data_IF_479860220824
#
_entry.id   IF_479860220824
#
_cell.length_a   1.000
_cell.length_b   1.000
_cell.length_c   1.000
_cell.angle_alpha   90.00
_cell.angle_beta   90.00
_cell.angle_gamma   90.00
#
_symmetry.space_group_name_H-M   'P 1'
#
loop_
_entity.id
_entity.type
_entity.pdbx_description
1 polymer ?
#
# COMPACT_ATOMS: atom_id res chain seq x y z
N UNK A 1 -17.46 3.80 -4.63
CA UNK A 1 -16.29 4.44 -4.26
C UNK A 1 -16.01 4.32 -5.72
N UNK A 2 -15.66 4.69 -7.12
CA UNK A 2 -15.20 4.11 -8.56
C UNK A 2 -13.74 3.15 -8.11
N UNK A 3 -14.00 1.98 -8.67
CA UNK A 3 -13.10 0.84 -8.65
C UNK A 3 -11.46 1.26 -9.18
N UNK A 4 -11.12 2.76 -9.19
CA UNK A 4 -9.59 2.83 -10.37
C UNK A 4 -9.57 4.56 -9.69
N UNK A 5 -9.83 5.21 -8.51
CA UNK A 5 -9.48 6.11 -8.04
C UNK A 5 -8.32 6.56 -7.49
N UNK A 6 -7.60 4.83 -6.71
CA UNK A 6 -6.38 5.15 -5.75
C UNK A 6 -5.12 4.63 -6.92
N UNK A 7 -5.68 3.91 -7.94
CA UNK A 7 -4.48 3.95 -8.55
C UNK A 7 -4.21 5.01 -9.67
N UNK A 8 -5.16 5.98 -9.92
CA UNK A 8 -5.32 7.10 -10.38
C UNK A 8 -4.57 7.97 -9.67
N UNK A 9 -4.46 8.20 -8.53
CA UNK A 9 -3.59 9.27 -7.89
C UNK A 9 -2.15 9.38 -7.37
N UNK A 10 -1.36 7.28 -8.23
CA UNK A 10 0.17 7.45 -8.30
C UNK A 10 0.05 8.26 -9.42
N UNK A 11 -0.08 8.18 -10.20
CA UNK A 11 0.28 9.09 -11.88
C UNK A 11 -0.23 10.67 -11.65
N UNK A 12 -1.51 10.86 -10.98
CA UNK A 12 -1.61 12.31 -10.72
C UNK A 12 -1.03 12.96 -9.42
N UNK A 13 -0.09 12.22 -8.48
CA UNK A 13 0.13 13.35 -7.45
C UNK A 13 1.90 12.92 -7.42
N UNK A 14 2.54 11.68 -7.75
CA UNK A 14 3.57 11.50 -7.26
C UNK A 14 4.74 11.63 -8.61
N UNK A 15 3.70 11.82 -10.09
CA UNK A 15 4.86 12.19 -11.21
C UNK A 15 5.01 13.76 -10.98
N UNK A 16 4.76 14.73 -10.78
CA UNK A 16 4.93 15.83 -10.36
C UNK A 16 5.36 16.61 -9.04
N UNK A 17 5.88 15.33 -8.36
CA UNK A 17 6.58 16.10 -7.26
C UNK A 17 8.16 16.37 -7.44
N UNK A 18 8.66 17.14 -6.81
CA UNK A 18 9.94 18.13 -6.98
C UNK A 18 11.01 16.60 -6.38
N UNK A 19 10.95 16.65 -5.45
CA UNK A 19 11.70 15.64 -4.19
C UNK A 19 11.37 14.34 -3.69
N UNK A 20 12.03 13.40 -3.69
CA UNK A 20 12.01 12.30 -2.90
C UNK A 20 11.09 12.21 -1.99
N UNK A 21 11.36 13.15 -0.75
CA UNK A 21 10.52 12.94 0.50
C UNK A 21 8.89 13.60 0.25
N UNK A 22 8.61 14.20 -0.51
CA UNK A 22 7.20 14.66 -1.36
C UNK A 22 6.62 13.04 -1.85
N UNK A 23 7.41 12.38 -3.09
CA UNK A 23 6.85 11.18 -3.19
C UNK A 23 6.89 9.91 -2.38
N UNK A 24 7.41 10.00 -1.23
CA UNK A 24 7.30 9.23 0.19
C UNK A 24 6.21 9.56 1.13
N UNK A 25 6.06 10.90 1.09
CA UNK A 25 4.94 11.32 1.70
C UNK A 25 3.32 10.97 1.07
N UNK A 26 3.37 11.32 -0.38
CA UNK A 26 2.11 11.41 -1.09
C UNK A 26 2.00 9.62 -1.02
N UNK A 27 3.03 9.06 -1.21
CA UNK A 27 2.89 7.75 -1.88
C UNK A 27 2.63 6.59 -0.67
N UNK A 28 2.97 7.16 0.74
CA UNK A 28 2.46 7.14 1.83
C UNK A 28 0.98 7.21 2.12
N UNK A 29 0.35 8.16 2.01
CA UNK A 29 -1.10 8.01 1.69
C UNK A 29 -1.38 7.56 0.82
N UNK A 30 -1.50 7.49 -0.56
CA UNK A 30 -1.94 6.29 -1.47
C UNK A 30 -2.21 5.07 -0.89
N UNK A 31 -1.18 4.87 -0.27
CA UNK A 31 -1.41 3.21 0.11
C UNK A 31 -2.20 3.18 1.45
N UNK A 32 -2.10 4.15 2.42
CA UNK A 32 -2.78 4.54 3.67
C UNK A 32 -4.34 4.32 3.10
N UNK A 33 -4.45 4.81 1.99
CA UNK A 33 -6.04 5.01 1.40
C UNK A 33 -6.43 3.66 0.85
N UNK A 34 -5.45 3.28 0.45
CA UNK A 34 -5.82 1.31 0.04
C UNK A 34 -6.29 0.71 0.88
N UNK A 35 -5.32 0.58 2.15
CA UNK A 35 -5.43 0.28 3.11
C UNK A 35 -6.76 -0.09 4.18
N UNK A 36 -7.14 1.48 4.18
CA UNK A 36 -8.31 1.88 4.13
C UNK A 36 -9.52 1.13 3.62
N UNK A 37 -9.60 1.06 2.42
CA UNK A 37 -10.54 0.46 1.53
C UNK A 37 -10.78 -1.31 1.54
N UNK A 38 -9.29 -1.64 1.89
CA UNK A 38 -9.07 -3.08 2.40
C UNK A 38 -9.88 -3.71 3.79
N UNK A 39 -9.85 -2.87 4.75
CA UNK A 39 -10.87 -2.96 5.84
C UNK A 39 -12.04 -2.26 6.07
N UNK A 40 -11.97 -1.63 5.00
CA UNK A 40 -13.70 -1.33 4.15
C UNK A 40 -14.51 -2.22 3.85
N UNK A 41 -13.59 -3.25 3.50
CA UNK A 41 -14.45 -4.89 2.86
C UNK A 41 -15.34 -5.28 4.42
N UNK A 42 -14.78 -5.54 5.33
CA UNK A 42 -15.05 -6.20 6.30
C UNK A 42 -15.96 -5.44 7.54
N UNK A 43 -15.78 -3.69 7.22
CA UNK A 43 -15.68 -3.20 8.69
C UNK A 43 -16.66 -2.21 7.68
N UNK A 44 -17.99 -2.31 7.77
CA UNK A 44 -19.47 -1.24 7.04
C UNK A 44 -19.31 -0.10 7.32
N UNK A 45 -18.77 0.63 8.26
CA UNK A 45 -19.27 1.98 9.17
C UNK A 45 -17.81 2.41 9.00
N UNK A 46 -17.25 3.01 7.79
CA UNK A 46 -15.80 4.26 7.40
C UNK A 46 -15.95 5.06 8.64
N UNK A 47 -16.83 5.46 8.77
CA UNK A 47 -16.47 6.84 10.02
C UNK A 47 -16.42 6.41 11.61
N UNK A 48 -16.79 5.07 11.81
CA UNK A 48 -16.02 4.20 12.88
C UNK A 48 -14.61 3.96 12.62
N UNK A 49 -14.11 3.72 11.45
CA UNK A 49 -13.42 3.04 11.37
C UNK A 49 -12.02 3.98 11.26
N UNK A 50 -12.41 5.03 10.58
CA UNK A 50 -11.31 6.88 11.15
C UNK A 50 -11.44 6.53 12.51
N UNK A 51 -11.94 6.96 13.07
CA UNK A 51 -13.20 7.26 14.41
C UNK A 51 -11.99 6.32 15.52
N UNK A 52 -11.30 5.21 15.06
CA UNK A 52 -10.03 4.63 15.91
C UNK A 52 -9.36 5.15 16.03
N UNK A 53 -9.06 6.02 14.84
CA UNK A 53 -7.36 6.33 14.89
C UNK A 53 -6.14 5.37 14.83
N UNK A 54 -6.23 4.55 13.99
CA UNK A 54 -5.57 3.36 13.42
C UNK A 54 -4.48 4.03 12.63
N UNK A 55 -3.38 3.76 13.79
CA UNK A 55 -1.99 4.21 12.55
C UNK A 55 -1.78 2.77 11.49
N UNK A 56 -1.04 3.41 10.69
CA UNK A 56 -0.53 2.12 9.42
C UNK A 56 -0.40 1.55 10.06
N UNK A 57 0.68 1.23 10.57
CA UNK A 57 1.03 -0.48 11.30
C UNK A 57 0.18 -1.10 12.12
N UNK A 58 -0.98 -0.68 12.65
CA UNK A 58 -2.28 -1.05 13.15
C UNK A 58 -3.19 -0.94 11.93
N UNK A 59 -3.53 -0.72 11.00
CA UNK A 59 -3.94 -0.93 9.73
C UNK A 59 -3.59 -2.51 9.33
N UNK A 60 -2.52 -2.59 8.78
CA UNK A 60 -1.55 -4.24 8.53
C UNK A 60 -2.21 -4.76 9.35
N UNK A 61 -1.86 -4.63 10.42
CA UNK A 61 -1.91 -6.09 11.25
C UNK A 61 -3.53 -6.23 11.46
N UNK A 62 -4.36 -5.29 11.59
CA UNK A 62 -6.14 -5.40 11.20
C UNK A 62 -6.31 -6.29 9.91
N UNK A 63 -5.79 -5.63 9.18
CA UNK A 63 -6.19 -6.34 7.96
C UNK A 63 -5.76 -7.56 7.28
N UNK A 64 -4.48 -8.01 7.90
CA UNK A 64 -4.13 -9.41 7.89
C UNK A 64 -5.03 -10.02 8.87
N UNK A 65 -5.24 -9.35 10.49
CA UNK A 65 -6.01 -10.69 11.23
C UNK A 65 -7.45 -10.74 10.83
N UNK A 66 -8.34 -9.54 10.06
CA UNK A 66 -9.63 -10.15 9.60
C UNK A 66 -9.35 -11.03 8.25
N UNK A 67 -8.32 -11.47 7.52
CA UNK A 67 -8.38 -13.14 6.87
C UNK A 67 -7.87 -13.97 7.35
N UNK A 68 -9.27 -15.08 7.14
CA UNK A 68 -9.05 -16.70 7.65
C UNK A 68 -8.25 -17.46 6.36
N UNK A 69 -8.29 -16.64 5.08
CA UNK A 69 -7.12 -17.61 4.38
C UNK A 69 -6.40 -16.49 3.36
N UNK A 70 -5.47 -16.26 3.63
CA UNK A 70 -4.67 -15.24 3.49
C UNK A 70 -4.19 -15.88 2.40
N UNK A 71 -3.88 -14.97 1.00
CA UNK A 71 -3.41 -15.26 0.07
C UNK A 71 -1.60 -15.32 0.10
N UNK A 72 -1.31 -16.25 -1.09
CA UNK A 72 0.53 -16.96 -0.71
C UNK A 72 1.23 -15.28 -0.79
N UNK A 73 0.82 -14.36 -1.59
CA UNK A 73 2.28 -13.44 -1.64
C UNK A 73 1.51 -12.32 -0.77
N UNK A 74 0.40 -12.58 0.42
CA UNK A 74 0.19 -11.46 1.27
C UNK A 74 1.21 -11.05 2.47
N UNK A 75 2.22 -12.45 2.72
CA UNK A 75 3.28 -11.83 4.15
C UNK A 75 4.40 -10.73 2.78
N UNK A 76 4.58 -11.42 1.44
CA UNK A 76 5.51 -10.05 0.95
C UNK A 76 5.06 -9.09 1.15
N UNK A 77 3.69 -8.67 0.73
CA UNK A 77 2.72 -7.52 0.23
C UNK A 77 2.94 -6.81 2.13
N UNK A 78 2.83 -7.45 3.06
CA UNK A 78 2.78 -7.34 4.18
C UNK A 78 4.48 -6.60 4.84
N UNK A 79 5.51 -7.49 4.63
CA UNK A 79 6.46 -7.33 4.61
C UNK A 79 7.06 -5.73 3.90
N UNK A 80 6.39 -5.72 2.53
CA UNK A 80 6.76 -4.26 1.70
C UNK A 80 6.23 -2.86 2.47
N UNK A 81 4.79 -3.06 2.72
CA UNK A 81 3.89 -1.93 3.60
C UNK A 81 4.48 -1.83 4.90
N UNK A 82 5.35 -2.76 5.41
CA UNK A 82 6.23 -2.27 7.25
C UNK A 82 7.36 -1.96 6.64
N UNK A 83 8.10 -2.30 5.49
CA UNK A 83 9.44 -1.85 4.89
C UNK A 83 9.00 0.21 4.96
N UNK A 84 8.35 0.16 3.89
CA UNK A 84 7.85 1.67 3.18
C UNK A 84 7.45 2.17 4.88
N UNK A 85 6.43 1.92 5.94
CA UNK A 85 6.90 2.61 6.98
C UNK A 85 8.06 2.86 7.32
N UNK A 86 8.76 1.94 8.08
CA UNK A 86 10.10 1.97 8.51
C UNK A 86 10.69 2.99 8.26
N UNK A 87 10.94 3.24 6.65
CA UNK A 87 11.40 4.42 5.60
C UNK A 87 10.89 5.66 6.00
N UNK A 88 9.78 5.54 5.83
CA UNK A 88 8.94 6.92 6.36
C UNK A 88 9.11 7.59 7.50
N UNK A 89 8.80 6.99 8.27
CA UNK A 89 9.02 7.59 9.93
C UNK A 89 10.88 7.56 10.04
N UNK A 90 11.94 6.72 9.35
CA UNK A 90 13.36 7.52 9.49
C UNK A 90 13.54 9.08 8.92
N UNK A 91 13.33 8.95 7.80
CA UNK A 91 12.90 10.42 7.20
C UNK A 91 11.78 11.10 8.13
N UNK A 92 10.59 10.78 9.10
CA UNK A 92 10.45 12.04 9.86
C UNK A 92 11.17 12.68 10.79
N UNK A 93 11.92 11.89 11.38
CA UNK A 93 12.93 11.94 12.23
C UNK A 93 14.58 12.18 11.88
N UNK A 94 15.01 12.38 10.76
CA UNK A 94 15.74 12.62 10.01
C UNK A 94 15.75 13.47 8.79
N UNK A 95 16.48 14.90 9.49
CA UNK A 95 16.36 15.88 8.43
C UNK A 95 16.95 15.34 6.79
N UNK A 96 18.15 14.37 7.17
CA UNK A 96 18.94 13.91 6.14
C UNK A 96 18.56 12.82 5.84
N UNK A 97 17.34 12.93 4.50
CA UNK A 97 17.43 11.52 3.75
C UNK A 97 18.68 11.05 3.25
N UNK A 98 19.67 11.39 3.10
CA UNK A 98 20.78 10.53 2.37
C UNK A 98 21.12 9.52 3.08
N UNK A 99 21.23 9.36 4.04
CA UNK A 99 21.34 8.41 4.89
C UNK A 99 20.58 7.19 5.02
N UNK A 100 19.85 7.30 4.34
CA UNK A 100 18.76 5.91 3.93
C UNK A 100 18.72 5.87 2.44
N UNK A 101 18.89 6.27 1.71
CA UNK A 101 18.96 6.27 0.08
C UNK A 101 19.46 4.59 -0.28
N UNK A 102 20.30 3.86 0.41
CA UNK A 102 20.56 2.60 0.16
C UNK A 102 19.31 1.63 0.18
N UNK A 103 18.62 1.92 1.79
CA UNK A 103 17.64 1.55 2.08
C UNK A 103 16.48 1.41 1.50
N UNK A 104 16.22 2.67 0.91
CA UNK A 104 15.10 3.00 0.24
C UNK A 104 15.15 2.43 -1.34
N UNK A 105 16.60 2.41 -1.82
CA UNK A 105 16.90 1.45 -3.20
C UNK A 105 16.51 -0.31 -2.68
N UNK A 106 16.93 -0.66 -2.22
CA UNK A 106 16.58 -1.84 -1.16
C UNK A 106 15.37 -2.01 -1.65
N UNK A 107 14.25 -1.32 -1.32
CA UNK A 107 13.06 -1.31 -1.02
C UNK A 107 12.07 -1.17 -2.60
N UNK A 108 12.94 -0.15 -3.07
CA UNK A 108 12.52 -0.48 -4.80
C UNK A 108 12.60 -1.33 -5.71
N UNK A 109 14.00 -2.03 -5.54
CA UNK A 109 13.96 -3.51 -5.71
C UNK A 109 13.10 -4.54 -5.67
N UNK A 110 12.82 -4.78 -4.04
CA UNK A 110 12.34 -5.82 -3.70
C UNK A 110 10.73 -5.38 -3.87
N UNK A 111 10.03 -4.55 -4.21
CA UNK A 111 8.85 -4.48 -4.48
C UNK A 111 8.99 -4.58 -6.10
N UNK A 112 9.50 -3.87 -7.04
CA UNK A 112 9.40 -3.99 -8.92
C UNK A 112 10.18 -5.04 -9.35
N UNK A 113 10.87 -6.18 -8.36
CA UNK A 113 11.39 -7.00 -9.16
C UNK A 113 12.35 -6.24 -10.64
N UNK A 114 12.77 -5.20 -10.66
CA UNK A 114 13.08 -4.64 -11.90
C UNK A 114 14.63 -4.09 -11.34
N UNK A 115 15.40 -4.29 -12.09
CA UNK A 115 17.42 -3.99 -11.48
C UNK A 115 17.54 -2.85 -12.63
N UNK A 116 17.06 -1.71 -11.47
CA UNK A 116 18.05 -0.38 -12.10
C UNK A 116 19.36 -0.67 -12.19
N UNK A 117 20.06 0.23 -13.29
CA UNK A 117 21.22 1.02 -13.01
C UNK A 117 20.97 2.15 -12.10
N UNK A 118 21.90 2.23 -11.46
CA UNK A 118 21.85 3.25 -9.87
C UNK A 118 23.04 4.52 -10.38
N UNK A 119 23.14 5.44 -11.15
CA UNK A 119 23.77 6.70 -11.56
C UNK A 119 23.74 8.00 -11.12
N UNK A 120 21.97 8.13 -10.75
CA UNK A 120 22.08 9.46 -10.70
C UNK A 120 21.15 9.29 -9.92
N UNK A 121 20.07 10.54 -9.19
CA UNK A 121 19.02 10.81 -8.74
C UNK A 121 17.95 11.18 -9.22
N UNK A 122 17.59 11.52 -10.50
CA UNK A 122 16.50 11.37 -11.21
C UNK A 122 16.41 9.98 -11.55
N UNK A 123 17.03 8.61 -11.66
CA UNK A 123 17.30 7.57 -11.70
C UNK A 123 16.47 6.89 -10.42
N UNK A 124 16.90 7.46 -9.38
CA UNK A 124 16.23 7.25 -8.07
C UNK A 124 14.57 7.33 -8.11
N UNK A 125 14.65 8.68 -8.18
CA UNK A 125 13.07 9.28 -7.76
C UNK A 125 12.08 8.57 -8.36
N UNK A 126 12.95 7.78 -10.33
CA UNK A 126 11.91 7.25 -11.00
C UNK A 126 11.64 5.75 -10.13
N UNK A 127 12.48 5.29 -10.22
CA UNK A 127 12.31 3.79 -9.15
C UNK A 127 11.31 4.30 -7.87
N UNK A 128 11.62 4.84 -7.01
CA UNK A 128 10.71 4.94 -5.87
C UNK A 128 8.81 5.06 -6.43
N UNK A 129 8.97 5.94 -7.38
CA UNK A 129 7.77 6.39 -8.60
C UNK A 129 7.37 5.01 -8.70
N UNK A 130 7.85 4.45 -9.12
CA UNK A 130 7.32 2.69 -9.77
C UNK A 130 7.49 1.96 -9.28
N UNK A 131 8.20 2.00 -8.09
CA UNK A 131 7.84 0.91 -6.92
C UNK A 131 6.30 1.45 -6.13
N UNK A 132 6.25 2.47 -5.98
CA UNK A 132 4.38 3.20 -5.45
C UNK A 132 3.56 2.60 -6.31
N UNK A 133 3.68 2.72 -7.47
CA UNK A 133 2.95 1.66 -8.55
C UNK A 133 2.53 0.83 -8.28
N UNK A 134 3.81 -0.06 -8.32
CA UNK A 134 3.37 -1.89 -8.19
C UNK A 134 3.48 -2.02 -7.17
N UNK A 135 3.33 -1.23 -5.73
CA UNK A 135 2.38 -1.67 -4.89
C UNK A 135 1.43 -1.43 -4.64
N UNK A 136 0.83 -0.37 -5.15
CA UNK A 136 -0.94 0.07 -5.01
C UNK A 136 -1.39 -0.85 -6.24
N UNK A 137 -0.92 -1.25 -7.34
CA UNK A 137 -1.78 -1.74 -8.19
C UNK A 137 -1.80 -3.23 -7.57
N UNK A 138 -0.76 -4.12 -7.32
CA UNK A 138 -0.86 -4.80 -6.04
C UNK A 138 -1.93 -5.13 -5.31
N UNK A 139 -1.71 -3.79 -4.34
CA UNK A 139 -2.50 -3.97 -3.25
C UNK A 139 -4.41 -3.84 -3.43
N UNK A 140 -4.71 -2.98 -4.67
CA UNK A 140 -5.79 -2.88 -5.61
C UNK A 140 -6.46 -3.83 -5.95
N UNK A 141 -5.36 -4.82 -7.17
CA UNK A 141 -5.59 -5.99 -7.34
C UNK A 141 -6.20 -7.23 -6.38
N UNK A 142 -5.80 -6.96 -5.21
CA UNK A 142 -5.52 -7.81 -4.14
C UNK A 142 -7.18 -7.79 -3.68
N UNK A 143 -7.29 -6.37 -3.33
CA UNK A 143 -8.71 -6.07 -3.28
C UNK A 143 -9.86 -6.59 -3.52
N UNK A 144 -9.48 -5.97 -4.94
CA UNK A 144 -10.51 -6.22 -6.28
C UNK A 144 -10.72 -7.88 -5.99
N UNK A 145 -9.90 -8.78 -6.14
CA UNK A 145 -10.02 -10.35 -6.24
C UNK A 145 -10.78 -10.70 -4.39
N UNK A 146 -10.29 -9.93 -3.42
CA UNK A 146 -10.92 -10.32 -1.84
C UNK A 146 -12.69 -9.82 -1.94
N UNK A 147 -12.90 -8.75 -2.57
CA UNK A 147 -14.09 -8.11 -2.71
C UNK A 147 -15.11 -9.22 -3.48
N UNK A 148 -14.72 -9.82 -4.82
CA UNK A 148 -15.05 -10.64 -5.41
C UNK A 148 -15.57 -12.14 -4.45
N UNK A 149 -14.80 -12.64 -3.73
CA UNK A 149 -14.26 -13.70 -2.75
C UNK A 149 -15.84 -13.68 -2.18
N UNK A 150 -15.70 -11.95 -0.73
CA UNK A 150 -16.28 -12.16 -0.32
C UNK A 150 -17.80 -12.22 -0.89
N UNK A 151 -18.09 -11.78 -2.01
CA UNK A 151 -19.48 -11.34 -2.77
C UNK A 151 -19.84 -12.63 -2.77
N UNK A 152 -18.79 -13.90 -3.29
CA UNK A 152 -19.36 -15.83 -3.56
C UNK A 152 -19.72 -15.98 -2.04
N UNK A 153 -19.16 -16.11 -1.36
CA UNK A 153 -19.26 -16.62 0.64
C UNK A 153 -20.92 -16.15 0.74
N UNK A 154 -21.33 -14.33 0.51
CA UNK A 154 -22.41 -14.20 1.24
C UNK A 154 -23.90 -14.88 -0.01
N UNK A 155 -23.02 -14.97 -0.98
CA UNK A 155 -24.38 -15.98 -2.07
C UNK A 155 -24.92 -17.26 -1.51
N UNK A 156 -23.73 -17.89 -0.77
CA UNK A 156 -23.63 -19.29 -1.11
C UNK A 156 -24.34 -19.60 0.20
N UNK A 157 -23.96 -18.88 1.07
CA UNK A 157 -24.82 -18.94 2.40
C UNK A 157 -26.02 -18.33 2.51
N UNK A 158 -26.56 -17.76 1.58
CA UNK A 158 -28.09 -17.17 1.65
C UNK A 158 -28.99 -18.06 1.17
N UNK A 159 -28.31 -19.18 0.29
CA UNK A 159 -28.98 -20.16 -0.44
C UNK A 159 -28.97 -21.70 0.19
N UNK A 160 -28.34 -21.39 0.98
CA UNK A 160 -28.64 -22.76 2.16
C UNK A 160 -29.91 -22.97 3.08
N UNK A 161 -30.87 -23.49 2.60
CA UNK A 161 -32.03 -23.93 3.32
C UNK A 161 -31.88 -24.08 4.93
N UNK A 162 -32.60 -23.31 5.66
CA UNK A 162 -32.58 -23.65 7.09
C UNK A 162 -32.92 -24.88 7.55
#
# INVERSE_FOLDING_TARGET
MKENQVFGYVDKHLDDAYDIETILIKGHLIIEQALNEWLGLYINNEKRLRGLGLTFSRKIDLAVALHRNPPKRMDSLVQQLREINRLRNKLAHKLDFDVHKDELVTWCKSVSEIEYGMNKEATLKRNVIVAFSALTAFLVGLIATLRQNLFIETREASSRPR
#
